data_IF_443832266407
#
_entry.id   IF_443832266407
#
_cell.length_a   1.000
_cell.length_b   1.000
_cell.length_c   1.000
_cell.angle_alpha   90.00
_cell.angle_beta   90.00
_cell.angle_gamma   90.00
#
_symmetry.space_group_name_H-M   'P 1'
#
loop_
_entity.id
_entity.type
_entity.pdbx_description
1 polymer ?
#
# COMPACT_ATOMS: atom_id res chain seq x y z
N UNK A 1 -8.86 -8.48 2.87
CA UNK A 1 -7.73 -7.81 3.11
C UNK A 1 -7.67 -6.90 1.83
N UNK A 2 -7.17 -5.55 2.00
CA UNK A 2 -6.29 -4.48 1.02
C UNK A 2 -5.41 -3.95 1.44
N UNK A 3 -4.25 -4.23 0.71
CA UNK A 3 -3.26 -3.57 0.38
C UNK A 3 -2.37 -3.05 -0.55
N UNK A 4 -1.38 -2.14 -0.39
CA UNK A 4 -0.90 -1.01 -1.23
C UNK A 4 0.23 -1.32 -2.19
N UNK A 5 0.87 -0.74 -3.11
CA UNK A 5 1.83 -1.19 -3.92
C UNK A 5 2.35 -0.23 -4.39
N UNK A 6 3.30 0.48 -3.95
CA UNK A 6 3.99 1.81 -4.03
C UNK A 6 4.50 1.79 -5.55
N UNK A 7 5.22 0.79 -6.06
CA UNK A 7 5.51 0.47 -7.65
C UNK A 7 4.52 0.64 -8.23
N UNK A 8 2.75 1.05 -8.22
CA UNK A 8 2.38 1.23 -8.67
C UNK A 8 2.14 2.78 -9.13
N UNK A 9 2.77 3.41 -8.80
CA UNK A 9 2.88 4.79 -8.57
C UNK A 9 3.05 5.42 -10.29
N UNK A 10 2.32 6.36 -10.44
CA UNK A 10 2.61 6.94 -12.55
C UNK A 10 1.64 8.34 -11.83
N UNK A 11 2.36 9.78 -12.48
CA UNK A 11 2.27 10.97 -11.94
C UNK A 11 2.80 11.75 -13.69
N UNK A 12 2.03 13.06 -13.20
CA UNK A 12 2.24 14.11 -14.68
C UNK A 12 2.27 15.29 -13.49
N UNK A 13 3.37 16.22 -13.70
CA UNK A 13 4.54 15.72 -14.83
C UNK A 13 5.23 14.58 -13.77
N UNK A 14 6.30 13.38 -14.80
CA UNK A 14 7.51 12.82 -13.82
C UNK A 14 8.48 13.63 -13.89
N UNK A 15 9.01 12.64 -12.68
CA UNK A 15 10.21 13.28 -12.12
C UNK A 15 10.73 12.57 -11.63
N UNK A 16 12.15 12.27 -11.98
CA UNK A 16 13.33 10.97 -11.63
C UNK A 16 13.34 10.95 -9.99
N UNK A 17 13.42 12.68 -9.24
CA UNK A 17 13.81 12.76 -7.92
C UNK A 17 12.53 12.52 -6.61
N UNK A 18 11.02 12.72 -7.60
CA UNK A 18 10.21 11.82 -6.90
C UNK A 18 9.72 10.44 -6.99
N UNK A 19 10.45 9.80 -7.99
CA UNK A 19 10.42 8.42 -8.55
C UNK A 19 11.65 8.10 -7.48
N UNK A 20 12.64 8.72 -7.20
CA UNK A 20 13.74 8.34 -6.32
C UNK A 20 13.25 8.39 -4.32
N UNK A 21 12.89 9.04 -4.08
CA UNK A 21 12.15 9.68 -3.20
C UNK A 21 11.05 8.37 -2.85
N UNK A 22 10.23 8.12 -3.57
CA UNK A 22 9.55 6.61 -3.45
C UNK A 22 10.28 5.38 -3.35
N UNK A 23 11.43 5.41 -4.44
CA UNK A 23 12.28 4.44 -3.73
C UNK A 23 12.88 3.98 -2.28
N UNK A 24 13.02 5.00 -1.58
CA UNK A 24 13.58 5.31 -0.40
C UNK A 24 12.73 4.51 0.76
N UNK A 25 11.58 4.90 0.27
CA UNK A 25 10.54 4.71 1.03
C UNK A 25 10.33 2.47 0.91
N UNK A 26 10.65 2.78 0.09
CA UNK A 26 10.39 0.62 -0.41
C UNK A 26 11.81 0.43 0.28
N UNK A 27 13.12 0.76 -0.26
CA UNK A 27 14.12 0.29 0.20
C UNK A 27 14.13 0.26 1.96
N UNK A 28 13.68 1.30 2.65
CA UNK A 28 13.28 1.79 4.23
C UNK A 28 12.50 0.18 4.49
N UNK A 29 10.79 0.55 3.69
CA UNK A 29 10.62 -0.36 4.45
C UNK A 29 10.58 -2.35 4.14
N UNK A 30 11.45 -2.61 3.24
CA UNK A 30 12.43 -3.97 3.02
C UNK A 30 13.09 -4.09 4.08
N UNK A 31 13.95 -2.89 4.28
CA UNK A 31 15.07 -3.00 5.16
C UNK A 31 14.68 -3.50 6.92
N UNK A 32 12.98 -2.69 6.78
CA UNK A 32 12.32 -3.31 8.25
C UNK A 32 11.52 -4.71 7.87
N UNK A 33 12.18 -5.63 7.09
CA UNK A 33 11.19 -6.79 7.08
C UNK A 33 9.94 -6.69 6.68
N UNK A 34 9.40 -5.55 5.59
CA UNK A 34 8.05 -5.35 5.02
C UNK A 34 8.48 -5.56 3.55
N UNK A 35 7.63 -5.00 3.57
CA UNK A 35 7.26 -4.81 1.90
C UNK A 35 6.37 -4.43 1.05
N UNK A 36 6.80 -3.13 0.75
CA UNK A 36 5.89 -1.97 -0.18
C UNK A 36 5.27 -1.99 -1.14
N UNK A 37 5.48 -3.02 -1.55
CA UNK A 37 5.08 -3.82 -2.95
C UNK A 37 4.39 -5.20 -2.88
N UNK A 38 3.87 -5.63 -1.56
CA UNK A 38 2.64 -6.72 -1.07
C UNK A 38 1.36 -6.65 -2.04
N UNK A 39 0.79 -6.00 -2.27
CA UNK A 39 -0.08 -5.64 -3.32
C UNK A 39 -0.28 -6.58 -4.48
N UNK A 40 1.29 -6.52 -5.30
CA UNK A 40 0.93 -7.49 -6.51
C UNK A 40 1.11 -8.20 -6.63
N UNK A 41 1.56 -8.71 -4.77
CA UNK A 41 2.18 -10.30 -4.30
C UNK A 41 1.04 -11.32 -3.40
N UNK A 42 -0.22 -10.63 -3.27
CA UNK A 42 -1.42 -10.88 -2.80
C UNK A 42 -1.64 -12.15 -3.09
N UNK A 43 -2.01 -12.82 -4.13
CA UNK A 43 -2.30 -13.67 -5.02
C UNK A 43 -1.59 -14.98 -4.80
N UNK A 44 0.20 -14.99 -4.78
CA UNK A 44 0.88 -16.00 -4.27
C UNK A 44 1.01 -16.24 -3.35
N UNK A 45 1.31 -14.64 -2.16
CA UNK A 45 1.17 -15.30 -0.98
C UNK A 45 -0.03 -16.06 -0.01
N UNK A 46 -1.50 -15.68 -0.90
CA UNK A 46 -2.68 -16.42 0.00
C UNK A 46 -2.19 -17.72 0.07
N UNK A 47 -2.34 -18.10 -1.59
CA UNK A 47 -2.04 -19.59 -2.01
C UNK A 47 -1.01 -20.09 -1.46
N UNK A 48 0.48 -19.67 -1.13
CA UNK A 48 1.11 -20.70 -0.11
C UNK A 48 0.85 -20.44 0.58
N UNK A 49 0.30 -19.80 1.23
CA UNK A 49 -0.40 -19.86 3.03
C UNK A 49 -1.64 -21.09 2.81
N UNK A 50 -1.96 -21.63 1.57
CA UNK A 50 -2.61 -22.70 1.85
C UNK A 50 -4.16 -22.27 2.16
N UNK A 51 -4.68 -20.64 1.30
CA UNK A 51 -6.07 -20.57 1.57
C UNK A 51 -6.27 -20.49 0.08
N UNK A 52 -7.67 -20.89 -0.07
CA UNK A 52 -8.38 -21.66 -1.08
C UNK A 52 -9.60 -20.25 -1.15
N UNK A 53 -10.10 -20.82 -2.64
CA UNK A 53 -10.45 -19.57 -3.57
C UNK A 53 -10.25 -18.30 -3.45
N UNK A 54 -8.89 -18.30 -3.74
CA UNK A 54 -7.83 -16.82 -3.79
C UNK A 54 -8.72 -15.89 -5.18
N UNK A 55 -8.58 -14.57 -5.24
CA UNK A 55 -9.36 -13.66 -5.65
C UNK A 55 -8.69 -12.37 -5.36
N UNK A 56 -8.31 -11.80 -6.24
CA UNK A 56 -7.60 -10.40 -6.09
C UNK A 56 -7.84 -9.33 -6.69
N UNK A 57 -8.31 -8.30 -6.48
CA UNK A 57 -8.44 -7.11 -7.28
C UNK A 57 -7.88 -5.97 -7.50
N UNK A 58 -7.58 -5.31 -8.55
CA UNK A 58 -6.62 -3.96 -8.40
C UNK A 58 -7.64 -2.98 -8.20
N UNK A 59 -7.61 -2.10 -7.36
CA UNK A 59 -8.56 -0.90 -6.89
C UNK A 59 -7.23 0.18 -7.43
N UNK A 60 -7.76 1.25 -8.46
CA UNK A 60 -6.92 1.97 -9.10
C UNK A 60 -7.23 3.04 -8.20
N UNK A 61 -6.84 4.17 -7.41
CA UNK A 61 -6.79 5.62 -6.97
C UNK A 61 -6.28 6.36 -7.87
N UNK A 62 -6.94 6.85 -9.15
CA UNK A 62 -6.35 8.19 -9.90
C UNK A 62 -6.98 9.54 -9.57
N UNK A 63 -6.55 10.45 -9.61
CA UNK A 63 -6.54 12.00 -8.92
C UNK A 63 -6.07 12.84 -9.99
N UNK A 64 -7.04 13.75 -10.46
CA UNK A 64 -6.24 15.03 -10.91
C UNK A 64 -7.40 16.29 -10.41
N UNK A 65 -7.00 17.46 -10.93
CA UNK A 65 -7.62 18.53 -10.83
C UNK A 65 -9.32 19.12 -10.26
N UNK A 66 -10.09 18.09 -11.16
CA UNK A 66 -11.40 17.29 -10.82
C UNK A 66 -11.77 16.74 -9.16
N UNK A 67 -10.85 15.78 -8.96
CA UNK A 67 -11.04 15.46 -7.58
C UNK A 67 -10.43 15.92 -6.54
N UNK A 68 -10.83 17.82 -6.31
CA UNK A 68 -10.02 18.77 -5.02
C UNK A 68 -9.60 17.94 -3.79
N UNK A 69 -10.85 16.93 -3.46
CA UNK A 69 -10.90 16.86 -2.21
C UNK A 69 -9.66 15.35 -2.20
N UNK A 70 -9.90 14.47 -3.09
CA UNK A 70 -8.05 13.41 -3.15
C UNK A 70 -7.03 14.10 -3.77
N UNK A 71 -6.88 15.11 -4.30
CA UNK A 71 -5.47 16.12 -4.86
C UNK A 71 -5.29 16.27 -3.47
N UNK A 72 -6.20 17.05 -2.11
CA UNK A 72 -6.04 17.42 -1.33
C UNK A 72 -5.51 16.55 -0.07
N UNK A 73 -6.40 15.42 -0.29
CA UNK A 73 -6.38 13.99 0.96
C UNK A 73 -5.49 13.36 0.60
N UNK A 74 -5.68 12.48 -1.09
CA UNK A 74 -4.51 11.36 -1.29
C UNK A 74 -3.20 11.71 -1.29
N UNK A 75 -3.06 12.91 -2.28
CA UNK A 75 -1.76 13.68 -2.78
C UNK A 75 -1.04 14.02 -1.97
N UNK A 76 -1.36 15.08 -1.35
CA UNK A 76 -0.90 16.06 0.07
C UNK A 76 -0.80 15.19 1.05
N UNK A 77 -1.70 15.24 1.58
CA UNK A 77 -2.12 14.29 3.04
C UNK A 77 -1.26 13.10 3.44
N UNK A 78 -1.74 12.11 2.44
CA UNK A 78 -1.58 10.55 2.58
C UNK A 78 -0.22 10.49 1.83
N UNK A 79 -0.14 10.35 0.58
CA UNK A 79 1.12 9.72 -0.10
C UNK A 79 2.85 10.58 -0.39
N UNK A 80 2.56 11.69 -0.13
CA UNK A 80 3.28 12.54 -0.06
C UNK A 80 4.08 12.74 1.09
N UNK A 81 2.84 12.92 2.58
CA UNK A 81 3.54 13.00 3.68
C UNK A 81 3.88 11.53 3.72
N UNK A 82 3.37 10.37 3.47
CA UNK A 82 4.38 9.25 4.06
C UNK A 82 5.51 9.38 3.13
N UNK A 83 5.42 9.79 1.99
CA UNK A 83 7.38 9.65 1.70
C UNK A 83 8.61 10.57 2.33
N UNK A 84 7.51 12.04 2.53
CA UNK A 84 8.60 13.09 3.15
C UNK A 84 8.94 12.41 4.79
N UNK A 85 7.70 11.91 5.18
CA UNK A 85 8.17 11.06 6.60
C UNK A 85 9.09 10.32 6.63
N UNK A 86 9.52 9.71 6.05
CA UNK A 86 10.97 8.79 5.81
C UNK A 86 12.42 9.73 5.31
N UNK A 87 12.53 10.91 5.48
CA UNK A 87 13.59 11.81 4.91
C UNK A 87 14.96 11.07 6.11
N UNK A 88 14.71 11.22 7.04
CA UNK A 88 15.66 11.12 8.35
C UNK A 88 15.99 10.19 8.14
N UNK A 89 15.19 8.89 8.00
CA UNK A 89 15.91 7.24 7.65
C UNK A 89 16.51 7.32 6.48
N UNK A 90 16.16 7.74 5.18
CA UNK A 90 17.02 7.40 4.04
C UNK A 90 18.12 8.20 4.04
N UNK A 91 18.19 9.24 4.47
CA UNK A 91 19.81 10.23 4.51
C UNK A 91 20.47 9.41 5.51
N UNK A 92 20.15 9.41 6.42
CA UNK A 92 20.97 8.50 8.09
C UNK A 92 21.09 6.89 6.97
N UNK A 93 20.65 5.97 6.61
CA UNK A 93 20.37 4.97 6.03
C UNK A 93 21.74 4.89 4.14
N UNK A 94 22.03 6.39 4.09
CA UNK A 94 22.71 6.36 2.46
C UNK A 94 21.78 6.22 1.50
N UNK A 95 20.48 6.23 1.40
CA UNK A 95 19.64 6.12 0.33
C UNK A 95 19.70 7.04 -0.33
N UNK A 96 19.68 8.05 0.08
CA UNK A 96 19.77 9.25 -0.77
C UNK A 96 20.02 10.63 0.01
N UNK A 97 20.26 12.16 -0.97
CA UNK A 97 20.83 13.12 -0.39
C UNK A 97 20.05 14.09 -0.40
N UNK A 98 19.93 14.78 1.19
CA UNK A 98 18.86 15.71 1.39
C UNK A 98 18.68 16.60 0.77
N UNK A 99 19.36 17.26 0.17
CA UNK A 99 18.84 18.39 -1.12
C UNK A 99 18.11 17.69 -2.55
N UNK A 100 18.19 16.16 -2.96
CA UNK A 100 17.65 15.37 -3.75
C UNK A 100 16.65 14.73 -3.32
N UNK A 101 16.51 14.70 -2.08
CA UNK A 101 15.16 14.08 -1.34
C UNK A 101 13.83 15.00 -1.01
N UNK A 102 13.95 16.42 -0.78
CA UNK A 102 13.48 17.40 -0.47
C UNK A 102 13.28 18.37 -2.44
N UNK A 103 13.86 17.77 -3.38
CA UNK A 103 13.48 17.74 -4.53
C UNK A 103 12.52 17.03 -5.15
N UNK A 104 12.47 15.63 -4.33
CA UNK A 104 11.85 14.66 -4.47
C UNK A 104 10.48 14.81 -3.87
N UNK A 105 10.27 15.08 -2.96
CA UNK A 105 8.80 15.48 -2.00
C UNK A 105 8.05 16.50 -2.58
N UNK A 106 9.10 18.09 -3.40
CA UNK A 106 8.34 19.10 -4.04
C UNK A 106 7.84 18.56 -4.55
N UNK A 107 8.69 17.56 -6.21
CA UNK A 107 8.06 17.15 -7.13
C UNK A 107 7.16 16.37 -6.83
N UNK A 108 6.41 15.39 -6.19
CA UNK A 108 5.59 14.95 -5.51
C UNK A 108 4.22 16.31 -5.46
N UNK A 109 4.59 17.04 -4.64
CA UNK A 109 3.52 18.30 -4.01
C UNK A 109 3.30 18.54 -5.56
N UNK A 110 4.27 18.83 -6.49
CA UNK A 110 4.02 19.45 -7.80
C UNK A 110 2.84 18.66 -8.75
N UNK A 111 2.35 17.29 -8.57
CA UNK A 111 1.57 16.71 -9.07
C UNK A 111 0.08 16.96 -8.58
N UNK A 112 0.00 17.60 -7.57
CA UNK A 112 -0.89 18.32 -6.74
C UNK A 112 -1.85 19.71 -7.40
N UNK A 113 -0.45 20.56 -8.30
CA UNK A 113 -1.35 21.64 -8.97
C UNK A 113 -2.33 20.84 -10.27
N UNK A 114 -2.83 22.23 -11.06
CA UNK A 114 -4.11 21.99 -11.74
C UNK A 114 -3.84 21.10 -12.88
N UNK A 115 -2.78 21.17 -13.49
CA UNK A 115 -2.14 20.51 -14.79
C UNK A 115 -1.45 19.17 -13.92
N UNK A 116 -1.78 18.58 -12.96
CA UNK A 116 -1.14 17.44 -12.40
C UNK A 116 -2.04 16.74 -12.60
N UNK A 117 -1.71 14.76 -12.23
CA UNK A 117 -2.45 14.07 -12.47
C UNK A 117 -1.27 12.85 -11.48
N UNK A 118 -2.05 11.86 -10.48
CA UNK A 118 -1.74 10.79 -10.04
C UNK A 118 -2.56 9.95 -10.10
N UNK A 119 -1.94 8.70 -10.03
CA UNK A 119 -2.28 7.12 -9.77
C UNK A 119 -1.86 6.26 -9.26
N UNK A 120 -2.43 5.83 -7.98
CA UNK A 120 -1.55 4.24 -7.59
C UNK A 120 -2.54 3.52 -7.21
N UNK A 121 -2.08 1.70 -7.29
CA UNK A 121 -3.16 0.56 -6.92
C UNK A 121 -2.76 -0.20 -5.83
N UNK A 122 -4.45 -0.16 -5.28
CA UNK A 122 -4.08 -0.70 -3.92
C UNK A 122 -4.88 -2.40 -4.73
N UNK A 123 -4.66 -3.31 -3.82
CA UNK A 123 -5.06 -4.42 -4.21
C UNK A 123 -5.87 -5.18 -3.13
N UNK A 124 -7.28 -5.40 -3.18
CA UNK A 124 -7.86 -6.61 -2.40
C UNK A 124 -7.86 -7.65 -2.79
N UNK A 125 -7.65 -8.36 -1.65
CA UNK A 125 -7.82 -10.05 -1.76
C UNK A 125 -9.08 -10.37 -0.97
N UNK A 126 -9.74 -11.49 -1.28
CA UNK A 126 -10.64 -12.48 -0.75
C UNK A 126 -10.57 -13.55 -0.33
N UNK A 127 -9.98 -14.72 0.25
CA UNK A 127 -9.62 -15.99 0.59
C UNK A 127 -10.82 -16.79 1.31
N UNK A 128 -10.56 -17.68 1.49
CA UNK A 128 -11.64 -19.47 2.37
C UNK A 128 -10.07 -19.45 3.26
N UNK A 129 -10.25 -20.01 4.04
CA UNK A 129 -9.68 -20.63 4.93
C UNK A 129 -9.93 -22.39 4.44
N UNK A 130 -9.11 -23.12 4.67
CA UNK A 130 -9.16 -25.12 3.90
C UNK A 130 -10.96 -25.05 5.41
N UNK A 131 -11.23 -26.24 4.80
CA UNK A 131 -12.03 -26.38 5.17
C UNK A 131 -11.53 -27.75 5.70
N UNK A 132 -11.81 -27.71 7.58
CA UNK A 132 -10.54 -29.29 7.91
C UNK A 132 -11.63 -30.28 7.46
N UNK A 133 -11.01 -31.40 6.63
CA UNK A 133 -11.34 -32.42 6.65
C UNK A 133 -12.19 -33.23 7.80
N UNK A 134 -11.55 -33.26 8.95
CA UNK A 134 -11.78 -33.60 10.01
C UNK A 134 -12.01 -32.88 11.04
N UNK A 135 -13.51 -32.62 12.20
CA UNK A 135 -14.17 -31.61 12.68
C UNK A 135 -13.21 -31.50 13.91
N UNK A 136 -12.29 -32.64 14.26
CA UNK A 136 -11.02 -32.85 15.48
C UNK A 136 -9.56 -31.72 14.57
N UNK A 137 -9.34 -31.40 13.93
CA UNK A 137 -8.44 -30.63 13.02
C UNK A 137 -9.28 -29.29 13.09
N UNK A 138 -9.92 -28.57 13.79
CA UNK A 138 -10.36 -27.58 13.97
C UNK A 138 -9.25 -27.38 15.24
N UNK A 139 -8.14 -26.54 14.77
CA UNK A 139 -7.30 -25.69 16.11
C UNK A 139 -7.91 -25.57 17.20
N UNK A 140 -7.31 -25.68 18.09
CA UNK A 140 -7.28 -25.58 19.50
C UNK A 140 -6.97 -23.78 19.77
N UNK A 141 -6.10 -23.92 18.67
CA UNK A 141 -4.91 -22.44 19.09
C UNK A 141 -5.94 -20.93 18.68
N UNK A 142 -7.24 -20.78 19.80
CA UNK A 142 -7.91 -19.65 19.64
C UNK A 142 -8.78 -19.18 20.90
N UNK A 143 -7.63 -19.77 22.04
CA UNK A 143 -8.45 -18.97 23.07
C UNK A 143 -7.68 -17.89 23.30
N UNK A 144 -6.90 -16.88 22.70
CA UNK A 144 -6.84 -15.59 22.84
C UNK A 144 -6.63 -14.62 21.65
N UNK A 145 -7.62 -15.22 21.01
CA UNK A 145 -7.50 -14.27 19.63
C UNK A 145 -9.11 -13.56 19.57
N UNK A 146 -9.46 -12.94 20.13
CA UNK A 146 -10.38 -11.62 20.70
C UNK A 146 -10.50 -11.42 19.16
N UNK A 147 -12.12 -11.43 17.97
CA UNK A 147 -12.10 -10.25 16.85
C UNK A 147 -11.83 -10.95 15.37
N UNK A 148 -12.00 -11.80 14.86
CA UNK A 148 -11.44 -12.25 14.12
C UNK A 148 -12.83 -13.20 13.53
N UNK A 149 -13.58 -12.85 12.38
CA UNK A 149 -15.00 -13.41 11.83
C UNK A 149 -15.02 -15.07 12.06
N UNK A 150 -16.01 -15.98 12.23
CA UNK A 150 -16.70 -16.78 12.11
C UNK A 150 -16.44 -17.80 10.27
N UNK A 151 -16.18 -18.68 10.58
CA UNK A 151 -16.48 -19.53 9.05
C UNK A 151 -17.35 -18.84 8.10
N UNK A 152 -16.73 -18.91 6.48
CA UNK A 152 -17.75 -17.63 5.91
C UNK A 152 -18.47 -17.01 5.96
N UNK A 153 -17.88 -16.27 6.65
CA UNK A 153 -17.45 -14.61 6.50
C UNK A 153 -16.25 -13.73 6.22
N UNK A 154 -16.78 -12.94 5.44
CA UNK A 154 -15.57 -11.81 4.79
C UNK A 154 -15.11 -11.26 6.05
N UNK A 155 -13.57 -11.32 5.45
CA UNK A 155 -12.65 -10.35 6.53
C UNK A 155 -12.80 -9.09 6.06
N UNK A 156 -13.63 -8.15 6.88
CA UNK A 156 -13.62 -6.85 6.66
C UNK A 156 -12.52 -6.28 7.24
N UNK A 157 -11.25 -5.35 6.29
CA UNK A 157 -10.49 -4.81 6.70
C UNK A 157 -11.13 -3.32 6.91
N UNK A 158 -11.06 -2.48 7.40
CA UNK A 158 -11.39 -1.20 7.69
C UNK A 158 -10.66 -0.75 6.71
N UNK A 159 -11.39 0.10 5.65
CA UNK A 159 -10.73 0.77 4.63
C UNK A 159 -10.61 2.22 4.95
N UNK A 160 -9.68 3.28 4.85
CA UNK A 160 -9.77 4.47 4.90
C UNK A 160 -11.05 5.12 3.97
N UNK A 161 -11.67 6.21 4.66
CA UNK A 161 -12.94 6.51 4.19
C UNK A 161 -13.19 7.14 2.31
N UNK A 162 -11.44 7.25 1.89
CA UNK A 162 -11.62 7.62 0.79
C UNK A 162 -10.99 6.14 -0.28
N UNK A 163 -11.46 5.04 0.65
CA UNK A 163 -11.37 3.73 -0.29
C UNK A 163 -12.54 3.13 -0.70
#
# INVERSE_FOLDING_TARGET
>A
MIEGDHGTACFHPDNADARAAIACQVALQRRAGGDALVGRRLYPLLSEAGFEAVRVAPIPVYVDASRLALVEGFIRRTFTAMVDGVEGWAIAAGLAEPARFAAGVAALHRTAEPDGTFCCTFFKASASTPFPENASDWPERRRHAGRFARPGQPITVLSPDWL
#
